data_IF_975708221432
#
_entry.id   IF_975708221432
#
_cell.length_a   1.000
_cell.length_b   1.000
_cell.length_c   1.000
_cell.angle_alpha   90.00
_cell.angle_beta   90.00
_cell.angle_gamma   90.00
#
_symmetry.space_group_name_H-M   'P 1'
#
loop_
_entity.id
_entity.type
_entity.pdbx_description
1 polymer ?
#
# COMPACT_ATOMS: atom_id res chain seq x y z
N UNK A 1 -7.38 -31.10 20.94
CA UNK A 1 -5.87 -30.91 21.01
C UNK A 1 -5.47 -29.45 20.78
N UNK A 2 -4.58 -29.10 21.95
CA UNK A 2 -4.03 -27.64 22.03
C UNK A 2 -3.67 -27.03 20.94
N UNK A 3 -3.42 -26.15 20.40
CA UNK A 3 -2.55 -25.29 19.09
C UNK A 3 -1.61 -25.54 19.30
N UNK A 4 -0.81 -25.88 20.09
CA UNK A 4 0.63 -25.82 19.97
C UNK A 4 0.78 -27.68 19.64
N UNK A 5 0.01 -28.72 20.06
CA UNK A 5 0.08 -29.91 19.66
C UNK A 5 -0.30 -29.66 18.18
N UNK A 6 -1.49 -29.36 17.06
CA UNK A 6 -1.46 -29.38 16.22
C UNK A 6 0.43 -28.47 15.15
N UNK A 7 0.89 -27.34 15.73
CA UNK A 7 1.70 -27.00 15.60
C UNK A 7 3.10 -27.96 14.85
N UNK A 8 2.78 -28.33 16.35
CA UNK A 8 4.00 -29.49 16.55
C UNK A 8 3.66 -30.63 15.75
N UNK A 9 2.61 -31.11 15.27
CA UNK A 9 2.11 -32.12 14.50
C UNK A 9 2.74 -32.34 13.40
N UNK A 10 2.37 -30.75 12.67
CA UNK A 10 2.63 -30.29 11.26
C UNK A 10 4.05 -30.13 11.15
N UNK A 11 4.93 -29.75 11.71
CA UNK A 11 6.89 -29.54 12.10
C UNK A 11 7.20 -31.04 12.20
N UNK A 12 6.59 -32.07 12.71
CA UNK A 12 7.42 -33.31 12.87
C UNK A 12 6.66 -33.94 11.87
N UNK A 13 6.00 -33.90 10.90
CA UNK A 13 5.03 -34.45 9.87
C UNK A 13 6.05 -35.04 8.82
N UNK A 14 7.14 -36.09 8.50
CA UNK A 14 8.34 -36.46 7.85
C UNK A 14 7.81 -36.58 6.27
N UNK A 15 5.92 -36.57 6.07
CA UNK A 15 5.57 -37.59 4.81
C UNK A 15 5.30 -36.05 4.22
N UNK A 16 5.21 -34.92 4.73
CA UNK A 16 4.67 -33.99 4.24
C UNK A 16 6.54 -33.05 3.62
N UNK A 17 6.35 -32.19 2.55
CA UNK A 17 7.59 -31.41 2.31
C UNK A 17 7.64 -29.97 2.60
N UNK A 18 8.67 -29.70 3.12
CA UNK A 18 9.00 -28.10 3.75
C UNK A 18 7.78 -27.11 3.45
N UNK A 19 7.39 -27.27 2.42
CA UNK A 19 6.76 -25.99 1.79
C UNK A 19 5.22 -26.15 2.20
N UNK A 20 4.93 -27.56 2.17
CA UNK A 20 3.64 -28.20 2.36
C UNK A 20 3.31 -27.83 3.90
N UNK A 21 4.66 -27.86 4.93
CA UNK A 21 4.39 -27.91 6.41
C UNK A 21 4.49 -26.13 6.62
N UNK A 22 4.88 -25.28 5.67
CA UNK A 22 4.86 -23.49 5.95
C UNK A 22 3.53 -23.15 5.44
N UNK A 23 2.69 -23.81 4.44
CA UNK A 23 1.34 -23.45 4.24
C UNK A 23 0.29 -23.56 5.23
N UNK A 24 0.28 -25.15 5.57
CA UNK A 24 -0.67 -25.76 7.07
C UNK A 24 0.08 -24.76 7.90
N UNK A 25 1.47 -24.44 8.26
CA UNK A 25 1.78 -23.38 9.52
C UNK A 25 0.70 -22.00 8.85
N UNK A 26 0.75 -21.23 8.14
CA UNK A 26 0.37 -20.23 7.63
C UNK A 26 -0.95 -20.20 8.09
N UNK A 27 -2.10 -21.67 7.19
CA UNK A 27 -3.13 -21.60 7.56
C UNK A 27 -3.47 -22.00 9.01
N UNK A 28 -2.76 -22.30 9.96
CA UNK A 28 -3.12 -22.48 11.10
C UNK A 28 -2.97 -21.49 12.21
N UNK A 29 -1.63 -20.51 12.20
CA UNK A 29 -2.00 -19.65 12.89
C UNK A 29 -2.31 -18.01 12.30
N UNK A 30 -3.05 -18.27 11.04
CA UNK A 30 -4.28 -16.95 10.44
C UNK A 30 -5.11 -17.24 11.04
N UNK A 31 -5.39 -18.60 12.43
CA UNK A 31 -7.25 -18.64 12.81
C UNK A 31 -6.92 -18.49 13.95
N UNK A 32 -5.50 -18.25 14.87
CA UNK A 32 -5.66 -18.15 16.00
C UNK A 32 -6.21 -17.17 16.37
N UNK A 33 -7.05 -16.81 17.84
CA UNK A 33 -7.09 -16.24 18.67
C UNK A 33 -6.41 -15.01 19.12
N UNK A 34 -6.65 -13.71 19.29
CA UNK A 34 -5.59 -13.07 20.25
C UNK A 34 -4.74 -13.80 21.38
N UNK A 35 -5.32 -14.19 22.02
CA UNK A 35 -4.91 -14.90 23.34
C UNK A 35 -3.82 -16.24 23.07
N UNK A 36 -4.43 -16.91 21.95
CA UNK A 36 -3.71 -18.32 21.65
C UNK A 36 -2.31 -18.03 21.15
N UNK A 37 -1.97 -16.60 20.17
CA UNK A 37 -1.02 -15.56 19.19
C UNK A 37 -0.13 -15.46 20.74
N UNK A 38 -0.95 -15.00 21.39
CA UNK A 38 0.49 -13.97 22.55
C UNK A 38 0.78 -15.46 23.01
N UNK A 39 0.13 -16.33 23.51
CA UNK A 39 0.48 -17.65 24.33
C UNK A 39 1.40 -18.18 23.69
N UNK A 40 1.25 -18.76 21.84
CA UNK A 40 2.25 -19.81 21.73
C UNK A 40 3.71 -19.23 21.42
N UNK A 41 4.00 -20.16 22.37
CA UNK A 41 5.50 -19.98 22.65
C UNK A 41 6.36 -21.51 21.64
N UNK A 42 6.96 -20.45 20.94
CA UNK A 42 8.33 -21.78 19.93
C UNK A 42 9.37 -22.12 20.79
N UNK A 43 9.32 -22.02 21.89
CA UNK A 43 10.65 -22.57 22.59
C UNK A 43 10.82 -24.36 22.70
N UNK A 44 9.11 -24.94 21.79
CA UNK A 44 9.59 -26.52 22.21
C UNK A 44 10.06 -26.86 20.88
N UNK A 45 9.85 -26.05 19.79
CA UNK A 45 10.24 -26.47 18.56
C UNK A 45 12.00 -26.28 18.72
N UNK A 46 11.82 -28.14 18.20
CA UNK A 46 13.57 -28.39 18.19
C UNK A 46 14.03 -28.18 16.88
N UNK A 47 13.48 -27.54 15.70
CA UNK A 47 14.22 -27.38 14.20
C UNK A 47 14.20 -25.67 14.05
N UNK A 48 15.04 -25.30 14.06
CA UNK A 48 15.73 -23.67 14.50
C UNK A 48 14.75 -22.71 13.13
N UNK A 49 14.72 -23.10 11.52
CA UNK A 49 14.25 -22.44 10.44
C UNK A 49 12.60 -22.35 10.95
N UNK A 50 11.68 -23.84 11.53
CA UNK A 50 10.45 -23.44 12.17
C UNK A 50 10.28 -22.56 13.18
N UNK A 51 10.69 -23.07 13.90
CA UNK A 51 11.01 -22.06 15.03
C UNK A 51 10.84 -19.95 14.02
N UNK A 52 11.67 -19.95 13.30
CA UNK A 52 11.82 -18.74 13.24
C UNK A 52 10.46 -18.42 11.91
N UNK A 53 9.83 -19.24 11.13
CA UNK A 53 9.18 -19.47 10.45
C UNK A 53 7.26 -19.18 11.75
N UNK A 54 7.06 -19.81 12.73
CA UNK A 54 6.09 -19.94 13.22
C UNK A 54 6.24 -18.58 14.27
N UNK A 55 7.32 -17.58 14.73
CA UNK A 55 7.96 -16.51 15.14
C UNK A 55 7.08 -15.56 14.29
N UNK A 56 7.43 -15.80 12.70
CA UNK A 56 7.34 -14.51 11.53
C UNK A 56 5.91 -14.08 11.35
N UNK A 57 5.08 -16.16 11.43
CA UNK A 57 3.52 -15.78 11.35
C UNK A 57 2.52 -15.17 12.22
N UNK A 58 3.00 -15.52 13.19
CA UNK A 58 2.86 -14.89 14.48
C UNK A 58 2.81 -13.79 14.49
N UNK A 59 3.95 -12.85 14.42
CA UNK A 59 4.49 -10.96 14.35
C UNK A 59 3.16 -10.75 13.23
N UNK A 60 3.07 -11.24 11.65
CA UNK A 60 2.46 -10.79 11.19
C UNK A 60 0.91 -11.15 11.31
N UNK A 61 0.26 -12.30 12.16
CA UNK A 61 -1.04 -12.13 12.52
C UNK A 61 -1.18 -11.14 13.82
N UNK A 62 -0.09 -11.00 14.55
CA UNK A 62 -0.49 -9.93 15.46
C UNK A 62 -0.84 -8.66 14.92
N UNK A 63 0.42 -7.83 14.07
CA UNK A 63 0.47 -6.70 13.58
C UNK A 63 -0.65 -6.53 12.69
N UNK A 64 -1.12 -7.77 11.89
CA UNK A 64 -2.71 -7.12 10.59
C UNK A 64 -3.69 -7.41 11.76
N UNK A 65 -4.07 -8.17 12.62
CA UNK A 65 -5.50 -8.43 13.56
C UNK A 65 -5.38 -7.56 14.67
N UNK A 66 -4.50 -7.21 15.67
CA UNK A 66 -4.33 -6.47 16.20
C UNK A 66 -3.15 -4.98 16.29
N UNK A 67 -3.39 -4.35 15.27
CA UNK A 67 -2.19 -3.26 15.26
C UNK A 67 -2.05 -2.69 16.39
N UNK A 68 -2.99 -1.69 17.05
CA UNK A 68 -2.66 -1.67 18.65
C UNK A 68 -2.43 -2.47 19.58
N UNK A 69 -2.11 -3.83 19.30
CA UNK A 69 -0.93 -4.48 20.11
C UNK A 69 0.06 -3.70 20.77
N UNK A 70 0.27 -3.27 22.23
CA UNK A 70 1.32 -2.89 22.28
C UNK A 70 2.78 -3.78 22.33
N UNK A 71 2.62 -4.98 22.47
CA UNK A 71 3.71 -5.76 22.46
C UNK A 71 4.44 -6.51 21.18
N UNK A 72 3.58 -5.71 19.97
CA UNK A 72 4.40 -5.36 18.62
C UNK A 72 5.71 -5.63 19.03
N UNK A 73 5.66 -4.24 18.98
CA UNK A 73 7.19 -3.86 19.29
C UNK A 73 8.14 -4.36 19.78
N UNK A 74 7.74 -5.20 20.87
CA UNK A 74 8.69 -6.31 21.87
C UNK A 74 8.80 -7.49 20.99
N UNK A 75 7.58 -8.05 20.43
CA UNK A 75 8.12 -9.15 19.20
C UNK A 75 8.98 -8.50 17.85
N UNK A 76 9.01 -7.62 17.73
CA UNK A 76 9.83 -7.55 16.56
C UNK A 76 11.56 -7.06 17.29
N UNK A 77 11.46 -6.28 17.99
CA UNK A 77 12.99 -6.34 18.40
C UNK A 77 13.30 -7.82 19.17
N UNK A 78 12.74 -8.29 19.42
CA UNK A 78 13.27 -9.90 19.72
C UNK A 78 13.59 -10.53 18.69
N UNK A 79 12.55 -10.70 17.92
CA UNK A 79 13.12 -11.09 16.59
C UNK A 79 14.11 -10.48 15.58
N UNK A 80 14.82 -9.31 15.75
CA UNK A 80 15.54 -8.46 15.18
C UNK A 80 17.06 -9.26 16.00
N UNK A 81 16.81 -9.33 17.06
CA UNK A 81 18.69 -9.94 17.41
C UNK A 81 18.43 -11.43 17.26
N UNK A 82 17.80 -12.50 15.97
CA UNK A 82 17.90 -13.50 15.50
C UNK A 82 18.69 -13.01 13.95
N UNK A 83 18.46 -11.59 14.24
CA UNK A 83 19.73 -11.16 12.55
C UNK A 83 21.03 -10.81 13.19
N UNK A 84 21.19 -10.71 14.47
CA UNK A 84 22.34 -10.58 15.42
C UNK A 84 23.06 -11.17 15.93
N UNK A 85 22.30 -12.70 16.35
CA UNK A 85 23.22 -14.04 16.81
C UNK A 85 23.29 -14.72 15.60
N UNK A 86 23.58 -14.48 14.40
CA UNK A 86 24.13 -14.88 13.04
C UNK A 86 23.39 -16.42 12.86
N UNK A 87 21.65 -16.60 13.29
CA UNK A 87 21.61 -17.72 12.09
C UNK A 87 22.05 -17.63 10.52
N UNK A 88 23.15 -18.56 10.42
CA UNK A 88 24.00 -18.85 9.26
C UNK A 88 22.87 -19.42 8.83
N UNK A 89 21.71 -18.61 7.67
CA UNK A 89 21.69 -18.76 6.78
C UNK A 89 22.20 -19.44 6.32
N UNK A 90 22.46 -20.84 5.76
CA UNK A 90 23.12 -21.53 4.85
C UNK A 90 23.44 -20.49 3.87
N UNK A 91 24.73 -20.24 3.78
CA UNK A 91 25.22 -19.91 2.98
C UNK A 91 24.96 -21.03 1.37
N UNK A 92 25.02 -20.44 0.00
CA UNK A 92 24.39 -21.16 -0.63
C UNK A 92 25.63 -22.07 -1.41
N UNK A 93 25.61 -22.87 -0.39
CA UNK A 93 26.79 -24.17 -0.95
C UNK A 93 26.10 -25.01 -1.73
N UNK A 94 26.74 -25.79 -2.72
CA UNK A 94 26.41 -26.26 -3.77
C UNK A 94 25.24 -27.79 -3.92
N UNK A 95 25.16 -27.84 -2.24
CA UNK A 95 24.60 -28.97 -1.67
C UNK A 95 23.09 -28.75 -1.03
N UNK A 96 22.81 -27.36 -1.15
CA UNK A 96 21.45 -27.13 -0.31
C UNK A 96 20.31 -27.55 -1.24
N UNK A 97 19.68 -28.36 -0.64
CA UNK A 97 18.04 -28.49 -1.26
C UNK A 97 17.12 -27.24 -2.50
N UNK A 98 16.32 -27.32 -2.79
CA UNK A 98 15.47 -26.49 -3.39
C UNK A 98 14.35 -25.99 -2.52
N UNK A 99 14.06 -26.76 -1.49
CA UNK A 99 13.28 -26.51 -0.31
C UNK A 99 14.02 -25.94 0.36
N UNK A 100 15.10 -25.70 1.34
CA UNK A 100 15.93 -25.53 2.01
C UNK A 100 16.10 -24.12 1.69
N UNK A 101 16.34 -24.00 0.19
CA UNK A 101 16.46 -22.37 -0.51
C UNK A 101 15.74 -21.86 -0.34
N UNK A 102 14.18 -22.23 -0.43
CA UNK A 102 12.75 -21.82 -0.93
C UNK A 102 12.93 -21.51 0.85
N UNK A 103 13.04 -22.05 1.90
CA UNK A 103 12.82 -22.07 3.11
C UNK A 103 13.49 -20.54 3.95
N UNK A 104 15.16 -20.39 3.42
CA UNK A 104 15.66 -19.47 3.72
C UNK A 104 15.18 -18.16 2.99
N UNK A 105 14.76 -18.23 1.64
CA UNK A 105 14.51 -17.14 0.98
C UNK A 105 13.70 -16.56 1.50
N UNK A 106 12.35 -17.40 1.59
CA UNK A 106 11.15 -17.02 2.64
C UNK A 106 11.40 -16.11 3.80
N UNK A 107 12.24 -16.81 4.76
CA UNK A 107 12.53 -15.97 6.47
C UNK A 107 12.83 -14.94 5.74
N UNK A 108 14.26 -14.87 5.04
CA UNK A 108 14.41 -13.76 4.60
C UNK A 108 13.49 -12.55 4.25
N UNK A 109 13.44 -13.13 3.30
CA UNK A 109 11.83 -12.13 3.06
C UNK A 109 10.87 -11.32 3.70
N UNK A 110 10.09 -12.41 4.38
CA UNK A 110 9.46 -12.12 5.55
C UNK A 110 9.42 -11.29 6.56
N UNK A 111 10.71 -11.75 6.57
CA UNK A 111 11.71 -10.65 8.28
C UNK A 111 11.77 -9.37 7.67
N UNK A 112 12.63 -9.13 6.28
CA UNK A 112 12.24 -7.69 5.97
C UNK A 112 11.11 -6.81 5.59
N UNK A 113 10.36 -7.79 4.92
CA UNK A 113 8.86 -7.35 4.89
C UNK A 113 8.13 -6.82 6.22
N UNK A 114 7.88 -7.19 7.53
CA UNK A 114 7.72 -7.09 9.08
C UNK A 114 8.20 -5.99 8.96
N UNK A 115 9.63 -6.23 9.43
CA UNK A 115 10.69 -5.26 9.80
C UNK A 115 10.45 -3.94 8.98
N UNK A 116 9.98 -3.58 7.87
CA UNK A 116 9.94 -2.90 7.00
C UNK A 116 8.62 -1.77 7.51
N UNK A 117 7.69 -2.55 7.27
CA UNK A 117 5.84 -2.46 7.87
C UNK A 117 5.83 -1.81 8.72
N UNK A 118 7.11 -2.27 10.39
CA UNK A 118 7.02 -2.09 11.78
C UNK A 118 7.89 -0.52 11.79
N UNK A 119 8.60 -0.43 10.62
CA UNK A 119 9.12 0.54 10.87
C UNK A 119 8.20 1.98 10.50
N UNK A 120 7.51 1.48 9.42
CA UNK A 120 6.87 2.94 8.33
C UNK A 120 5.46 2.76 8.99
N UNK A 121 4.98 2.00 9.40
CA UNK A 121 3.58 2.04 9.65
C UNK A 121 3.06 1.73 11.00
N UNK A 122 3.99 1.27 11.87
CA UNK A 122 3.95 1.63 13.94
C UNK A 122 4.69 2.19 14.51
N UNK A 123 5.74 2.47 13.91
CA UNK A 123 6.55 3.35 14.87
C UNK A 123 7.10 4.99 14.36
N UNK A 124 7.11 4.98 12.98
CA UNK A 124 7.33 6.52 12.10
C UNK A 124 5.61 6.21 11.67
N UNK A 125 4.59 6.87 12.56
CA UNK A 125 3.69 6.89 12.21
C UNK A 125 3.30 8.59 11.62
N UNK A 126 4.64 9.10 11.10
CA UNK A 126 4.72 10.24 10.41
C UNK A 126 4.52 9.98 8.35
N UNK A 127 2.75 9.86 8.28
CA UNK A 127 2.14 9.68 7.39
C UNK A 127 2.67 10.17 6.03
N UNK A 128 3.46 10.49 5.70
CA UNK A 128 4.33 11.28 4.42
C UNK A 128 5.28 10.39 3.68
N UNK A 129 5.58 8.90 4.41
CA UNK A 129 6.59 8.23 3.59
C UNK A 129 6.50 7.04 3.03
N UNK A 130 5.01 6.95 2.56
CA UNK A 130 4.68 6.10 1.89
C UNK A 130 5.47 5.53 0.89
N UNK A 131 5.90 6.08 0.11
CA UNK A 131 6.91 5.63 -0.59
C UNK A 131 8.23 5.23 -0.07
N UNK A 132 8.65 5.67 1.00
CA UNK A 132 10.20 4.87 1.26
C UNK A 132 9.65 3.38 1.80
N UNK A 133 8.49 2.91 2.15
CA UNK A 133 7.83 1.88 2.27
C UNK A 133 7.75 1.28 1.35
N UNK A 134 7.25 1.46 -0.10
CA UNK A 134 6.92 0.93 -1.55
C UNK A 134 8.20 0.14 -1.81
N UNK A 135 9.19 1.72 -1.75
CA UNK A 135 10.60 0.73 -2.71
C UNK A 135 10.95 0.12 -1.38
N UNK A 136 11.14 -0.24 -0.29
CA UNK A 136 11.36 -1.47 0.37
C UNK A 136 11.08 -2.48 -0.41
N UNK A 137 9.45 -2.75 -0.23
CA UNK A 137 8.83 -3.80 -0.88
C UNK A 137 9.29 -4.11 -2.34
N UNK A 138 9.42 -3.27 -3.08
CA UNK A 138 10.03 -3.33 -4.33
C UNK A 138 11.94 -3.90 -4.07
N UNK A 139 12.52 -3.46 -3.17
CA UNK A 139 13.90 -4.39 -3.23
C UNK A 139 13.94 -5.78 -2.80
N UNK A 140 12.32 -5.70 -1.57
CA UNK A 140 12.42 -7.41 -1.33
C UNK A 140 11.99 -8.45 -2.82
N UNK A 141 11.01 -7.45 -3.56
CA UNK A 141 11.07 -8.01 -4.77
C UNK A 141 11.84 -8.59 -5.66
N UNK A 142 12.40 -7.01 -6.16
CA UNK A 142 13.54 -7.72 -6.58
C UNK A 142 14.64 -8.16 -6.25
N UNK A 143 14.76 -8.52 -5.37
CA UNK A 143 15.62 -9.98 -4.48
C UNK A 143 15.25 -11.25 -4.63
N UNK A 144 13.45 -11.29 -4.77
CA UNK A 144 12.97 -12.61 -4.75
C UNK A 144 13.21 -12.89 -6.17
N UNK A 145 12.78 -11.66 -7.01
CA UNK A 145 13.19 -12.25 -8.40
C UNK A 145 14.74 -12.87 -8.60
N UNK A 146 15.83 -12.63 -8.35
CA UNK A 146 16.79 -12.66 -9.16
C UNK A 146 17.39 -14.15 -8.66
N UNK A 147 16.69 -14.64 -7.17
CA UNK A 147 17.16 -16.08 -6.84
C UNK A 147 16.19 -17.08 -7.34
N UNK A 148 16.08 -17.08 -8.42
CA UNK A 148 15.73 -18.08 -8.95
C UNK A 148 14.55 -18.94 -8.42
N UNK A 149 13.81 -18.77 -7.63
CA UNK A 149 13.24 -19.80 -6.55
C UNK A 149 11.59 -18.74 -6.49
N UNK A 150 10.67 -19.61 -7.11
CA UNK A 150 9.62 -19.05 -7.24
C UNK A 150 8.60 -18.96 -5.99
N UNK A 151 8.36 -18.00 -5.18
CA UNK A 151 8.08 -17.61 -4.15
C UNK A 151 6.60 -16.83 -4.61
N UNK A 152 5.82 -17.54 -5.32
CA UNK A 152 4.44 -16.26 -6.02
C UNK A 152 3.49 -15.99 -5.10
N UNK A 153 3.18 -16.39 -3.89
CA UNK A 153 2.19 -16.25 -3.26
C UNK A 153 2.98 -15.23 -2.25
N UNK A 154 4.23 -14.89 -1.88
CA UNK A 154 4.86 -13.94 -1.27
C UNK A 154 4.45 -12.81 -2.45
N UNK A 155 5.01 -12.89 -3.28
CA UNK A 155 5.58 -11.55 -4.70
C UNK A 155 4.31 -10.84 -4.73
N UNK A 156 3.01 -11.87 -4.56
CA UNK A 156 1.33 -11.51 -5.18
C UNK A 156 1.31 -10.58 -3.69
N UNK A 157 1.21 -11.23 -2.83
CA UNK A 157 1.38 -10.27 -1.55
C UNK A 157 1.66 -8.74 -1.38
N UNK A 158 2.99 -8.84 -1.61
CA UNK A 158 3.93 -7.66 -2.37
C UNK A 158 3.32 -6.88 -2.99
N UNK A 159 3.05 -7.22 -3.99
CA UNK A 159 2.49 -6.68 -5.28
C UNK A 159 1.23 -5.96 -4.62
N UNK A 160 0.46 -6.77 -3.81
CA UNK A 160 -1.05 -5.65 -3.81
C UNK A 160 -0.53 -4.96 -2.20
N UNK A 161 0.20 -5.10 -1.49
CA UNK A 161 1.06 -3.92 -0.62
C UNK A 161 1.25 -3.19 -1.46
N UNK A 162 1.93 -2.63 -2.44
CA UNK A 162 2.31 -1.86 -2.86
C UNK A 162 1.31 -1.09 -3.79
N UNK A 163 0.59 -1.71 -4.36
CA UNK A 163 -0.55 -1.41 -5.12
C UNK A 163 -1.64 -0.62 -4.17
N UNK A 164 -1.91 -0.88 -3.10
CA UNK A 164 -2.99 -0.11 -1.70
C UNK A 164 -2.31 0.65 -1.16
N UNK A 165 -0.56 1.08 -0.89
CA UNK A 165 0.07 2.12 -0.76
C UNK A 165 -0.02 3.36 -1.82
N UNK A 166 0.34 2.56 -3.36
CA UNK A 166 0.44 3.56 -3.95
C UNK A 166 -1.36 4.57 -4.39
N UNK A 167 -2.15 3.43 -4.28
CA UNK A 167 -3.54 4.22 -4.08
C UNK A 167 -3.59 5.33 -3.03
N UNK A 168 -3.51 5.21 -1.76
CA UNK A 168 -3.67 5.98 -0.64
C UNK A 168 -2.19 6.88 -0.52
N UNK A 169 -1.41 6.49 -1.56
CA UNK A 169 -0.36 7.65 -1.63
C UNK A 169 -0.32 8.87 -1.60
N UNK A 170 0.22 9.97 -1.06
CA UNK A 170 0.43 11.54 -1.55
C UNK A 170 1.24 11.59 -3.01
N UNK A 171 0.93 12.69 -3.36
CA UNK A 171 2.10 12.60 -4.84
C UNK A 171 3.32 12.42 -4.30
N UNK A 172 4.11 12.01 -4.95
CA UNK A 172 5.39 11.99 -5.12
C UNK A 172 6.05 12.12 -7.17
N UNK A 173 6.95 12.37 -7.27
CA UNK A 173 7.55 12.13 -8.52
C UNK A 173 7.87 10.95 -8.69
N UNK A 174 8.35 10.03 -7.33
CA UNK A 174 9.00 9.25 -8.11
C UNK A 174 7.64 8.06 -7.86
N UNK A 175 6.61 8.20 -8.08
CA UNK A 175 4.77 7.31 -8.31
C UNK A 175 4.94 6.64 -9.87
N UNK A 176 6.01 7.66 -10.99
CA UNK A 176 5.41 7.30 -12.47
C UNK A 176 6.25 5.98 -12.28
N UNK A 177 7.82 5.57 -11.73
CA UNK A 177 8.35 3.87 -11.64
C UNK A 177 6.81 3.10 -10.96
N UNK A 178 6.79 3.43 -9.77
CA UNK A 178 6.06 2.47 -9.35
C UNK A 178 4.19 2.52 -9.97
N UNK A 179 3.82 2.69 -10.45
CA UNK A 179 2.68 2.93 -11.65
C UNK A 179 3.40 1.94 -12.87
N UNK A 180 4.70 2.19 -13.44
CA UNK A 180 4.73 1.65 -14.92
C UNK A 180 5.11 -0.45 -14.24
N UNK A 181 5.71 -0.17 -12.93
CA UNK A 181 6.11 -1.47 -12.40
C UNK A 181 4.47 -2.48 -11.98
N UNK A 182 3.43 -1.72 -11.04
CA UNK A 182 2.18 -2.17 -11.02
C UNK A 182 1.55 -2.53 -12.42
N UNK A 183 1.60 -1.67 -14.10
CA UNK A 183 0.83 -1.89 -14.59
C UNK A 183 1.68 -3.16 -15.76
N UNK A 184 2.66 -3.89 -15.82
CA UNK A 184 3.62 -4.38 -15.68
C UNK A 184 3.67 -5.44 -15.09
N UNK A 185 3.29 -5.69 -14.04
CA UNK A 185 2.37 -6.81 -13.51
C UNK A 185 1.34 -7.27 -13.97
N UNK A 186 -0.04 -6.61 -13.78
CA UNK A 186 -1.07 -6.62 -14.54
C UNK A 186 -1.03 -7.09 -16.04
N UNK A 187 -0.04 -6.53 -16.73
CA UNK A 187 -0.04 -7.41 -18.26
C UNK A 187 0.56 -8.37 -17.79
N UNK A 188 1.24 -9.04 -16.97
CA UNK A 188 1.93 -10.48 -16.94
C UNK A 188 1.23 -11.22 -16.65
N UNK A 189 0.27 -10.89 -15.33
CA UNK A 189 -0.97 -12.18 -14.84
C UNK A 189 -2.21 -12.11 -16.46
N UNK A 190 -2.36 -10.85 -16.89
CA UNK A 190 -3.20 -11.24 -17.98
C UNK A 190 -2.66 -11.75 -18.66
N UNK A 191 -1.54 -12.36 -19.43
CA UNK A 191 -0.48 -12.87 -20.31
C UNK A 191 -1.06 -14.21 -19.96
N UNK A 192 -0.34 -14.67 -18.51
CA UNK A 192 -0.65 -15.85 -18.40
C UNK A 192 -2.30 -16.41 -17.98
N UNK A 193 -3.11 -16.10 -17.94
CA UNK A 193 -4.68 -16.56 -17.54
C UNK A 193 -4.98 -16.20 -16.63
N UNK A 194 -4.02 -15.59 -15.66
CA UNK A 194 -4.28 -15.41 -14.15
C UNK A 194 -5.60 -14.75 -13.47
N UNK A 195 -6.15 -15.04 -13.41
CA UNK A 195 -7.42 -13.83 -12.98
C UNK A 195 -6.94 -13.43 -11.41
N UNK A 196 -5.50 -13.25 -11.19
CA UNK A 196 -5.15 -13.10 -10.25
C UNK A 196 -5.71 -11.76 -9.96
N UNK A 197 -6.75 -11.36 -8.40
CA UNK A 197 -6.88 -10.20 -7.65
C UNK A 197 -7.53 -9.28 -8.87
N UNK A 198 -8.32 -9.66 -9.64
CA UNK A 198 -9.05 -8.75 -10.55
C UNK A 198 -9.74 -7.35 -10.20
N UNK A 199 -10.40 -8.13 -8.62
CA UNK A 199 -11.18 -6.56 -8.21
C UNK A 199 -9.94 -5.49 -8.33
N UNK A 200 -8.90 -5.80 -7.48
CA UNK A 200 -7.65 -5.02 -6.91
C UNK A 200 -7.08 -4.10 -8.49
N UNK A 201 -6.95 -4.84 -9.37
CA UNK A 201 -6.49 -4.36 -10.32
C UNK A 201 -7.73 -3.64 -11.41
N UNK A 202 -8.66 -3.64 -11.32
CA UNK A 202 -9.71 -2.53 -11.75
C UNK A 202 -10.25 -1.81 -11.18
N UNK A 203 -9.69 -1.62 -9.91
CA UNK A 203 -9.84 -0.47 -9.19
C UNK A 203 -8.51 0.53 -9.58
N UNK A 204 -7.26 0.19 -9.55
CA UNK A 204 -6.52 0.82 -9.95
C UNK A 204 -6.58 1.28 -11.31
N UNK A 205 -7.61 0.41 -12.24
CA UNK A 205 -7.60 0.92 -13.74
C UNK A 205 -8.78 2.15 -13.92
N UNK A 206 -9.83 1.81 -12.78
CA UNK A 206 -10.89 3.12 -12.53
C UNK A 206 -10.10 4.40 -12.15
N UNK A 207 -8.83 4.54 -11.18
CA UNK A 207 -8.02 5.77 -11.06
C UNK A 207 -7.46 6.01 -12.12
N UNK A 208 -7.00 5.00 -12.90
CA UNK A 208 -6.07 5.82 -14.17
C UNK A 208 -6.48 6.30 -15.12
N UNK A 209 -8.35 5.69 -15.33
CA UNK A 209 -9.40 6.24 -16.29
C UNK A 209 -10.31 7.42 -16.22
N UNK A 210 -9.88 7.73 -14.84
CA UNK A 210 -10.83 9.07 -14.31
C UNK A 210 -9.51 9.97 -14.21
N UNK A 211 -10.01 11.41 -14.65
CA UNK A 211 -9.14 12.62 -14.46
C UNK A 211 -8.86 12.91 -13.09
N UNK A 212 -9.47 12.57 -12.05
CA UNK A 212 -9.51 12.59 -10.79
C UNK A 212 -10.21 11.05 -10.06
N UNK A 213 -9.52 11.07 -8.97
CA UNK A 213 -9.76 10.38 -8.03
C UNK A 213 -11.59 10.68 -7.44
N UNK A 214 -12.36 10.07 -7.36
CA UNK A 214 -13.69 10.82 -6.85
C UNK A 214 -13.92 10.48 -5.23
N UNK A 215 -14.51 11.05 -4.57
CA UNK A 215 -14.83 10.69 -2.60
C UNK A 215 -15.37 9.32 -3.01
N UNK A 216 -16.21 8.63 -3.65
CA UNK A 216 -16.82 7.38 -3.68
C UNK A 216 -15.72 6.48 -3.96
N UNK A 217 -15.01 6.58 -5.08
CA UNK A 217 -14.06 5.90 -5.50
C UNK A 217 -12.60 5.70 -4.64
N UNK A 218 -12.22 6.77 -3.71
CA UNK A 218 -11.30 6.87 -2.60
C UNK A 218 -12.18 6.21 -1.37
N UNK A 219 -13.40 6.15 -1.20
CA UNK A 219 -14.00 5.53 -0.36
C UNK A 219 -13.88 3.43 -0.13
N UNK A 220 -14.12 3.42 -1.85
CA UNK A 220 -13.60 2.15 -2.09
C UNK A 220 -12.36 1.70 -2.00
N UNK A 221 -11.56 2.14 -2.28
CA UNK A 221 -10.34 2.12 -2.09
C UNK A 221 -9.36 1.80 -0.44
N UNK A 222 -10.20 2.14 0.16
CA UNK A 222 -9.78 2.23 1.98
C UNK A 222 -10.95 1.10 1.98
N UNK A 223 -11.92 0.81 1.90
CA UNK A 223 -13.08 -0.09 2.37
C UNK A 223 -12.69 -1.65 1.63
N UNK A 224 -12.13 -1.41 0.61
CA UNK A 224 -11.73 -2.95 0.01
C UNK A 224 -10.23 -3.36 0.53
N UNK A 225 -10.76 -4.84 1.15
CA UNK A 225 -9.53 -5.63 1.35
C UNK A 225 -8.73 -6.12 0.49
N UNK A 226 -7.97 -5.61 0.13
CA UNK A 226 -6.87 -6.36 -0.90
C UNK A 226 -6.13 -7.58 -0.45
N UNK A 227 -6.32 -8.57 0.34
CA UNK A 227 -5.99 -9.37 1.35
C UNK A 227 -4.67 -9.44 1.40
N UNK A 228 -3.83 -8.23 1.43
CA UNK A 228 -2.21 -8.07 1.79
C UNK A 228 -1.60 -7.53 2.97
N UNK A 229 -2.99 -7.88 4.31
CA UNK A 229 -2.76 -7.62 5.34
C UNK A 229 -2.71 -6.35 5.71
N UNK A 230 -2.69 -5.53 5.42
CA UNK A 230 -3.38 -4.04 5.44
C UNK A 230 -4.44 -3.23 5.62
N UNK A 231 -5.25 -3.81 5.35
CA UNK A 231 -6.86 -3.21 5.30
C UNK A 231 -7.43 -2.88 7.03
N UNK A 232 -6.93 -3.90 7.85
CA UNK A 232 -7.08 -3.23 9.46
C UNK A 232 -5.95 -2.82 9.88
N UNK A 233 -5.06 -2.54 9.08
CA UNK A 233 -3.70 -1.39 9.54
C UNK A 233 -3.82 -0.29 9.26
N UNK A 234 -4.30 -0.09 8.26
CA UNK A 234 -4.82 1.43 7.58
C UNK A 234 -6.43 1.91 8.36
N UNK A 235 -7.33 0.95 8.18
CA UNK A 235 -8.49 1.44 9.31
C UNK A 235 -8.58 1.71 10.71
N UNK A 236 -7.89 0.84 11.48
CA UNK A 236 -7.71 1.22 12.97
C UNK A 236 -6.36 2.20 13.00
N UNK A 237 -5.03 2.57 12.51
CA UNK A 237 -3.67 2.98 12.81
C UNK A 237 -4.08 4.44 11.70
N UNK A 238 -4.74 4.19 10.97
CA UNK A 238 -4.88 5.45 9.76
C UNK A 238 -5.89 6.42 9.76
N UNK A 239 -5.69 8.10 9.87
CA UNK A 239 -6.90 8.81 9.67
C UNK A 239 -7.36 8.96 8.54
N UNK A 240 -8.56 8.90 7.85
CA UNK A 240 -9.54 9.02 6.87
C UNK A 240 -9.02 9.88 6.51
N UNK A 241 -9.38 11.09 7.40
CA UNK A 241 -9.45 12.87 6.67
C UNK A 241 -7.84 13.08 5.96
N UNK A 242 -6.30 12.78 6.91
CA UNK A 242 -4.78 12.54 6.26
C UNK A 242 -4.84 11.58 4.84
N UNK A 243 -5.40 10.24 4.91
CA UNK A 243 -5.74 9.84 3.29
C UNK A 243 -5.80 10.49 2.67
N UNK A 244 -7.55 11.32 2.65
CA UNK A 244 -7.98 11.72 1.69
C UNK A 244 -7.22 13.04 1.48
N UNK A 245 -6.92 13.74 2.20
CA UNK A 245 -5.73 14.71 2.03
C UNK A 245 -4.79 14.37 0.73
N UNK A 246 -4.45 13.63 1.01
CA UNK A 246 -2.94 12.60 -0.01
C UNK A 246 -3.65 12.88 -1.65
N UNK A 247 -5.15 12.10 -1.60
CA UNK A 247 -5.60 11.94 -2.85
C UNK A 247 -6.31 13.05 -3.44
N UNK A 248 -6.72 14.05 -2.69
CA UNK A 248 -6.72 15.38 -3.26
C UNK A 248 -5.29 16.55 -3.82
N UNK A 249 -4.25 15.54 -3.28
CA UNK A 249 -2.94 16.36 -3.26
C UNK A 249 -2.48 16.09 -4.71
N UNK A 250 -2.95 14.47 -4.97
CA UNK A 250 -2.64 13.85 -6.72
C UNK A 250 -3.62 14.66 -7.39
N UNK A 251 -4.50 14.68 -7.15
CA UNK A 251 -5.64 15.47 -8.00
C UNK A 251 -5.36 16.85 -8.42
N UNK A 252 -5.21 17.62 -7.31
CA UNK A 252 -4.26 19.12 -7.77
C UNK A 252 -3.19 18.80 -9.02
N UNK A 253 -2.82 17.97 -8.42
CA UNK A 253 -0.97 17.58 -9.84
C UNK A 253 -1.68 17.26 -10.67
N UNK A 254 -2.69 16.59 -11.17
CA UNK A 254 -3.38 16.14 -12.35
C UNK A 254 -3.94 17.56 -13.04
N UNK A 255 -4.71 18.52 -12.29
CA UNK A 255 -4.77 19.57 -12.91
C UNK A 255 -4.09 20.63 -13.72
N UNK A 256 -2.72 20.21 -13.41
CA UNK A 256 -1.66 20.61 -14.13
C UNK A 256 -1.76 20.77 -15.80
N UNK A 257 -2.42 18.85 -15.93
CA UNK A 257 -2.51 18.92 -17.21
C UNK A 257 -3.61 19.21 -18.13
N UNK A 258 -4.56 19.70 -17.27
CA UNK A 258 -5.72 20.11 -18.06
C UNK A 258 -5.47 21.73 -18.00
N UNK A 259 -5.11 22.45 -16.96
CA UNK A 259 -5.50 23.75 -16.75
C UNK A 259 -4.00 24.70 -16.98
N UNK A 260 -3.93 26.03 -17.32
CA UNK A 260 -2.55 26.77 -17.15
C UNK A 260 -2.72 27.80 -15.73
N UNK A 261 -4.64 27.81 -15.95
CA UNK A 261 -4.79 29.18 -14.59
C UNK A 261 -6.08 28.25 -14.46
N UNK A 262 -6.82 27.97 -13.03
CA UNK A 262 -7.85 27.79 -12.97
C UNK A 262 -8.33 28.60 -11.07
N UNK A 263 -9.50 29.14 -11.15
CA UNK A 263 -10.21 29.54 -9.75
C UNK A 263 -9.89 28.38 -9.05
N UNK A 264 -9.96 29.05 -7.68
CA UNK A 264 -10.16 28.06 -6.45
C UNK A 264 -11.20 27.40 -6.53
N UNK A 265 -12.64 28.03 -6.41
CA UNK A 265 -13.62 27.38 -6.52
C UNK A 265 -14.27 26.60 -7.50
N UNK A 266 -13.62 26.83 -8.51
CA UNK A 266 -13.56 25.60 -9.70
C UNK A 266 -13.10 24.17 -8.97
N UNK A 267 -12.10 24.37 -8.50
CA UNK A 267 -10.89 23.06 -7.60
C UNK A 267 -11.95 22.61 -6.51
N UNK A 268 -12.86 23.38 -5.84
CA UNK A 268 -13.55 22.91 -4.95
C UNK A 268 -14.73 22.10 -5.73
N UNK A 269 -15.03 22.46 -6.68
CA UNK A 269 -16.42 21.75 -7.55
C UNK A 269 -16.44 20.52 -8.30
N UNK A 270 -14.74 20.68 -8.78
CA UNK A 270 -14.20 19.30 -9.42
C UNK A 270 -13.91 18.29 -8.77
N UNK A 271 -13.50 18.61 -7.30
CA UNK A 271 -13.44 17.62 -6.32
C UNK A 271 -14.63 17.28 -5.54
N UNK A 272 -15.95 17.86 -5.88
CA UNK A 272 -16.55 17.76 -4.73
C UNK A 272 -16.76 18.04 -3.22
N UNK A 273 -16.19 18.98 -3.33
CA UNK A 273 -15.81 19.12 -2.04
C UNK A 273 -16.54 20.60 -1.34
N UNK A 274 -16.80 20.38 -0.03
CA UNK A 274 -17.37 21.69 0.96
C UNK A 274 -16.56 22.60 0.70
N UNK A 275 -16.57 24.27 0.60
CA UNK A 275 -16.04 25.12 0.83
C UNK A 275 -15.85 25.10 2.37
N UNK A 276 -14.61 25.54 2.84
CA UNK A 276 -14.43 26.25 4.45
C UNK A 276 -15.89 27.30 4.31
N UNK A 277 -16.41 26.97 5.74
CA UNK A 277 -17.87 27.65 6.11
C UNK A 277 -17.28 29.24 6.16
N UNK A 278 -17.50 30.02 5.39
CA UNK A 278 -18.04 31.20 5.48
C UNK A 278 -18.99 31.82 5.99
N UNK A 279 -18.85 32.99 6.86
CA UNK A 279 -19.82 33.47 7.70
C UNK A 279 -21.08 33.57 7.85
N UNK A 280 -21.73 32.98 6.09
CA UNK A 280 -23.10 32.75 5.97
C UNK A 280 -23.69 31.83 5.24
N UNK A 281 -23.45 30.81 5.39
CA UNK A 281 -23.80 29.95 4.33
C UNK A 281 -23.26 28.51 5.77
N UNK A 282 -24.77 27.78 6.32
CA UNK A 282 -24.90 26.54 6.70
C UNK A 282 -25.13 25.56 5.68
N UNK A 283 -24.27 25.47 5.10
CA UNK A 283 -24.65 23.78 4.29
C UNK A 283 -24.09 22.56 4.45
N UNK A 284 -25.48 22.07 5.24
CA UNK A 284 -25.53 20.96 5.92
C UNK A 284 -26.12 19.83 4.98
N UNK A 285 -25.32 19.80 3.83
CA UNK A 285 -25.59 18.96 2.85
C UNK A 285 -24.40 18.00 2.19
N UNK A 286 -24.15 16.87 2.78
CA UNK A 286 -23.04 15.78 2.84
C UNK A 286 -22.56 15.69 3.25
N UNK A 287 -21.64 14.28 4.02
CA UNK A 287 -20.64 14.17 5.17
C UNK A 287 -19.45 14.64 4.32
N UNK A 288 -18.82 15.75 3.35
CA UNK A 288 -18.04 15.12 2.95
C UNK A 288 -17.10 16.68 3.08
N UNK A 289 -15.76 16.18 3.67
CA UNK A 289 -14.60 16.51 4.46
C UNK A 289 -14.60 18.27 3.97
N UNK A 290 -14.18 18.70 4.74
CA UNK A 290 -13.99 20.44 4.30
C UNK A 290 -12.19 20.19 4.45
N UNK A 291 -11.81 21.18 3.11
CA UNK A 291 -10.21 20.49 2.83
C UNK A 291 -9.67 22.23 2.39
N UNK A 292 -9.44 23.06 2.78
CA UNK A 292 -8.75 24.20 2.70
C UNK A 292 -7.92 23.95 1.38
N UNK A 293 -8.60 24.39 0.01
CA UNK A 293 -7.61 24.21 -0.84
C UNK A 293 -6.72 24.92 -1.22
N UNK A 294 -6.52 25.99 -0.87
CA UNK A 294 -5.65 27.51 -0.75
C UNK A 294 -4.67 27.16 0.03
N UNK A 295 -4.56 26.43 1.16
CA UNK A 295 -3.69 26.67 2.33
C UNK A 295 -3.30 25.45 1.94
N UNK A 296 -3.74 24.19 1.14
CA UNK A 296 -2.71 23.16 0.37
C UNK A 296 -2.13 23.26 -0.57
N UNK A 297 -2.27 23.79 -1.78
CA UNK A 297 -1.87 24.34 -2.81
C UNK A 297 -0.75 25.11 -2.31
N UNK A 298 -0.60 25.95 -1.70
CA UNK A 298 0.76 26.77 -1.02
C UNK A 298 1.71 25.88 -0.29
N UNK A 299 0.65 24.74 0.76
CA UNK A 299 1.96 23.66 1.41
C UNK A 299 2.53 22.97 0.29
N UNK A 300 1.80 22.67 -0.75
CA UNK A 300 2.65 21.92 -1.49
C UNK A 300 3.65 22.74 -2.80
N UNK A 301 3.32 24.09 -2.92
CA UNK A 301 4.53 25.15 -3.75
C UNK A 301 5.83 25.25 -2.47
N UNK A 302 5.41 25.30 -1.33
CA UNK A 302 6.62 24.83 -0.57
C UNK A 302 7.11 23.80 -0.55
N UNK A 303 6.63 22.93 -0.76
CA UNK A 303 7.70 21.68 -0.43
C UNK A 303 7.56 20.83 -2.30
N UNK A 304 7.70 22.30 -2.80
CA UNK A 304 8.20 21.82 -4.59
C UNK A 304 7.97 20.66 -5.21
N UNK A 305 6.64 20.79 -4.67
CA UNK A 305 5.63 19.26 -5.51
C UNK A 305 5.13 19.52 -6.75
N UNK A 306 5.20 20.53 -7.55
CA UNK A 306 5.05 21.04 -8.79
C UNK A 306 6.28 20.87 -9.49
N UNK A 307 6.14 20.70 -11.14
CA UNK A 307 7.15 20.73 -12.08
C UNK A 307 7.43 21.74 -12.25
N UNK A 308 6.85 22.69 -12.49
CA UNK A 308 6.67 23.96 -13.04
C UNK A 308 6.30 25.15 -11.95
N UNK A 309 6.75 26.00 -12.44
CA UNK A 309 6.24 27.43 -11.22
C UNK A 309 4.75 27.47 -11.17
N UNK A 310 4.32 27.49 -9.66
CA UNK A 310 2.47 27.15 -9.65
C UNK A 310 3.16 28.54 -8.66
N UNK A 311 1.48 29.72 -8.75
CA UNK A 311 1.53 30.79 -8.14
C UNK A 311 -0.07 30.70 -7.53
N UNK A 312 -0.69 31.45 -6.70
CA UNK A 312 -1.75 32.19 -5.91
C UNK A 312 -1.43 32.99 -6.26
N UNK A 313 -2.98 33.72 -7.06
CA UNK A 313 -3.20 35.02 -6.49
C UNK A 313 -4.36 35.18 -5.71
N UNK A 314 -3.87 35.18 -4.98
CA UNK A 314 -5.22 35.66 -3.81
C UNK A 314 -5.99 37.06 -3.47
N UNK A 315 -5.83 37.90 -4.70
CA UNK A 315 -6.75 38.73 -4.68
C UNK A 315 -7.93 38.17 -5.09
N UNK A 316 -7.50 37.83 -6.67
CA UNK A 316 -8.39 37.09 -7.68
C UNK A 316 -8.86 35.44 -7.37
N UNK A 317 -8.28 34.80 -6.54
CA UNK A 317 -8.30 33.48 -6.20
C UNK A 317 -8.27 32.48 -7.31
N UNK A 318 -6.87 32.65 -7.44
CA UNK A 318 -6.92 31.55 -8.79
C UNK A 318 -5.38 30.86 -8.75
N UNK A 319 -5.51 29.76 -9.24
CA UNK A 319 -3.87 29.15 -9.50
C UNK A 319 -3.15 28.91 -10.51
N UNK A 320 -2.19 29.31 -11.03
CA UNK A 320 -1.27 29.55 -11.95
C UNK A 320 -0.49 28.71 -12.29
N UNK A 321 -0.58 27.40 -13.16
CA UNK A 321 0.35 26.62 -13.39
C UNK A 321 1.20 27.09 -14.58
N UNK A 322 2.64 27.70 -14.34
CA UNK A 322 3.19 27.98 -15.91
C UNK A 322 3.59 26.46 -16.69
N UNK A 323 2.87 26.05 -17.30
CA UNK A 323 2.89 25.11 -18.30
C UNK A 323 3.56 25.11 -19.51
N UNK A 324 5.19 26.12 -19.14
CA UNK A 324 5.77 26.41 -20.99
C UNK A 324 5.68 25.10 -22.20
N UNK A 325 5.36 23.34 -21.40
CA UNK A 325 5.28 22.60 -22.66
C UNK A 325 4.15 22.43 -23.07
N UNK A 326 3.38 23.49 -23.44
CA UNK A 326 2.14 23.79 -23.36
C UNK A 326 1.61 23.45 -25.25
N UNK A 327 2.33 22.79 -25.61
CA UNK A 327 2.02 22.66 -27.27
C UNK A 327 1.33 21.32 -27.27
N UNK A 328 1.38 20.18 -26.50
CA UNK A 328 0.63 19.03 -26.85
C UNK A 328 -0.61 19.42 -25.40
N UNK A 329 -0.70 19.64 -24.78
CA UNK A 329 -2.01 19.66 -23.94
C UNK A 329 -3.28 20.44 -24.59
N UNK A 330 -3.73 20.73 -25.47
CA UNK A 330 -4.85 21.20 -26.19
C UNK A 330 -5.89 19.54 -26.37
N UNK A 331 -4.91 18.79 -26.99
CA UNK A 331 -5.94 17.18 -26.83
C UNK A 331 -6.42 16.89 -25.95
N UNK A 332 -5.64 16.81 -24.62
CA UNK A 332 -6.32 16.09 -23.42
C UNK A 332 -7.13 16.85 -22.69
N UNK A 333 -7.12 18.55 -23.00
CA UNK A 333 -8.10 19.40 -22.30
C UNK A 333 -9.45 19.09 -23.20
N UNK A 334 -8.97 18.89 -24.44
CA UNK A 334 -10.62 18.45 -25.45
C UNK A 334 -11.04 16.96 -25.05
N UNK A 335 -10.22 16.35 -24.35
CA UNK A 335 -11.07 14.86 -24.17
C UNK A 335 -11.38 15.01 -22.66
N UNK A 336 -10.93 16.07 -21.70
CA UNK A 336 -11.20 16.09 -20.63
C UNK A 336 -12.91 16.83 -20.41
N UNK A 337 -12.99 18.11 -21.62
CA UNK A 337 -14.32 18.64 -22.41
C UNK A 337 -15.19 17.25 -23.14
N UNK A 338 -14.78 16.49 -23.32
CA UNK A 338 -15.51 15.43 -24.41
C UNK A 338 -15.94 14.61 -23.55
N UNK A 339 -14.98 13.79 -22.23
CA UNK A 339 -15.43 13.83 -21.18
C UNK A 339 -16.90 13.82 -20.05
N UNK A 340 -16.24 14.93 -19.76
CA UNK A 340 -17.61 15.33 -19.20
C UNK A 340 -19.14 15.58 -20.09
N UNK A 341 -18.73 16.18 -21.65
CA UNK A 341 -20.05 16.19 -22.30
C UNK A 341 -20.61 14.52 -22.50
N UNK A 342 -19.44 13.79 -22.21
CA UNK A 342 -20.14 12.31 -22.39
C UNK A 342 -20.77 12.01 -21.10
N UNK A 343 -20.35 12.28 -19.98
CA UNK A 343 -20.72 12.01 -19.22
C UNK A 343 -22.44 12.73 -18.65
N UNK A 344 -22.44 14.02 -19.09
CA UNK A 344 -23.75 14.65 -19.17
C UNK A 344 -24.67 13.64 -20.02
N UNK A 345 -24.63 13.28 -21.30
CA UNK A 345 -25.17 12.96 -22.09
C UNK A 345 -25.49 11.50 -21.67
N UNK A 346 -25.21 10.60 -20.94
CA UNK A 346 -25.52 9.43 -20.48
C UNK A 346 -26.49 9.50 -19.38
N UNK A 347 -26.42 10.72 -18.82
CA UNK A 347 -27.25 11.27 -17.75
C UNK A 347 -28.51 11.48 -17.92
N UNK A 348 -28.94 12.19 -19.39
CA UNK A 348 -29.83 12.57 -20.07
C UNK A 348 -30.42 11.11 -20.69
#
# INVERSE_FOLDING_TARGET
MSTHNIILDIINDSSSSKIDQLNQLQNVITQLSKTELLELNVSSINIESFKLIVNLLKIESIMTNYPKEPLIKTLIEQDSAINATGITFLSPSTTTTDEEQYINTFIKAKLNDLQSDYQYLFKELQYDNFIDLINKKMLILNNLNNNGINISSLKDKLNLKILQLYLISNYDFRNDNILNHLINEIHQQQQQQENKYINEIEILREVQSQPFVSYELFKTIIDHDFNNSYYQIINQLMKFDKLYRNIIENNIIKLTNYFTNIEIKTIHQLFELSPPPTSKTTSTTNNLPTIDIESMIFDMIIKNKFRNVTTIDQLNQTVSFNNDDNKNNNEDGIKYIGGLVNQAYMKI
#
